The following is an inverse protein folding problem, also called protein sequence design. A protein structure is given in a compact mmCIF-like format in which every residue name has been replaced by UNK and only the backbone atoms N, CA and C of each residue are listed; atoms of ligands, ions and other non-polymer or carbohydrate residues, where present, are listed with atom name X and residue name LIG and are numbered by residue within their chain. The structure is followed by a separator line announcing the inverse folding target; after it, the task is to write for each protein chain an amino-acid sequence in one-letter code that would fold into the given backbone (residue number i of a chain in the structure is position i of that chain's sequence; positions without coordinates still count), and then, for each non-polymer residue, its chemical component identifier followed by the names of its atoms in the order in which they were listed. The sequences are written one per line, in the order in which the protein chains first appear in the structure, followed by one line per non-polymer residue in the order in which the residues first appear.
data_IF_777540501585
#
_entry.id   IF_777540501585
#
_cell.length_a   1.000
_cell.length_b   1.000
_cell.length_c   1.000
_cell.angle_alpha   90.00
_cell.angle_beta   90.00
_cell.angle_gamma   90.00
#
_symmetry.space_group_name_H-M   'P 1'
#
loop_
_entity.id
_entity.type
_entity.pdbx_description
1 polymer ?
#
# COMPACT_ATOMS: atom_id res chain seq x y z
N UNK A 1 21.99 2.33 -5.89
CA UNK A 1 21.00 3.20 -5.85
C UNK A 1 20.38 2.32 -4.65
N UNK A 2 20.24 3.44 -3.74
CA UNK A 2 20.30 3.43 -2.25
C UNK A 2 18.59 4.28 -2.44
N UNK A 3 17.17 3.52 -2.41
CA UNK A 3 16.40 4.14 -1.87
C UNK A 3 16.70 4.67 -0.50
N UNK A 4 16.39 5.68 0.12
CA UNK A 4 16.58 6.40 1.11
C UNK A 4 14.79 6.53 1.65
N UNK A 5 14.13 5.76 2.25
CA UNK A 5 12.69 6.37 2.26
C UNK A 5 12.29 7.45 3.46
N UNK A 6 11.71 8.60 2.97
CA UNK A 6 11.84 9.78 3.75
C UNK A 6 11.11 9.68 4.97
N UNK A 7 11.72 9.61 6.14
CA UNK A 7 10.99 9.83 7.50
C UNK A 7 10.30 10.62 7.86
N UNK A 8 10.04 11.64 7.10
CA UNK A 8 9.79 13.10 7.34
C UNK A 8 8.18 13.28 7.26
N UNK A 9 7.32 12.26 7.53
CA UNK A 9 5.74 11.90 7.16
C UNK A 9 5.41 11.10 8.41
N UNK A 10 6.63 10.59 8.82
CA UNK A 10 5.87 9.55 10.52
C UNK A 10 5.89 10.29 11.30
N UNK A 11 4.11 10.51 11.62
CA UNK A 11 2.92 10.87 12.67
C UNK A 11 3.53 9.84 13.73
N UNK A 12 4.12 9.97 14.82
CA UNK A 12 3.76 9.15 15.94
C UNK A 12 2.63 9.83 16.78
N UNK A 13 2.01 9.36 17.06
CA UNK A 13 0.36 9.26 17.90
C UNK A 13 0.64 9.30 19.09
N UNK A 14 0.60 9.66 20.17
CA UNK A 14 0.42 8.82 21.55
C UNK A 14 -0.37 9.13 21.98
N UNK A 15 -1.06 7.63 23.25
CA UNK A 15 -2.38 7.83 23.44
C UNK A 15 -2.44 6.58 23.97
N UNK A 16 -2.50 7.26 25.46
CA UNK A 16 -2.15 6.58 27.03
C UNK A 16 -0.83 5.25 26.91
N UNK A 17 0.74 5.91 26.65
CA UNK A 17 1.84 5.38 26.70
C UNK A 17 1.80 4.11 25.39
N UNK A 18 0.83 3.97 24.56
CA UNK A 18 1.15 3.33 23.20
C UNK A 18 1.06 4.30 22.23
N UNK A 19 2.16 3.81 21.53
CA UNK A 19 2.89 4.61 19.90
C UNK A 19 2.24 4.12 19.15
N UNK A 20 1.40 4.30 18.35
CA UNK A 20 0.90 4.35 16.64
C UNK A 20 2.29 4.98 15.66
N UNK A 21 2.87 4.02 14.76
CA UNK A 21 3.31 4.45 13.89
C UNK A 21 2.01 4.46 12.60
N UNK A 22 1.08 5.60 12.51
CA UNK A 22 0.44 5.79 11.09
C UNK A 22 0.42 5.82 10.18
N UNK A 23 1.08 4.94 9.24
CA UNK A 23 1.23 5.10 7.48
C UNK A 23 -0.04 5.98 6.76
N UNK A 24 -0.92 5.77 7.55
CA UNK A 24 -1.80 6.78 7.39
C UNK A 24 -2.17 7.77 7.78
N UNK A 25 -1.88 8.78 6.95
CA UNK A 25 -1.96 10.46 7.77
C UNK A 25 -3.34 10.59 8.47
N UNK A 26 -3.08 10.79 9.80
CA UNK A 26 -4.34 11.10 10.62
C UNK A 26 -5.39 12.39 9.84
N UNK A 27 -4.29 12.81 9.02
CA UNK A 27 -5.76 13.94 8.68
C UNK A 27 -6.24 13.42 7.53
N UNK A 28 -7.72 12.56 7.58
CA UNK A 28 -8.68 13.39 6.96
C UNK A 28 -8.88 13.37 5.45
N UNK A 29 -9.56 12.55 4.38
CA UNK A 29 -9.41 12.32 3.64
C UNK A 29 -8.83 12.48 2.10
N UNK A 30 -8.12 11.30 1.60
CA UNK A 30 -6.74 11.34 0.43
C UNK A 30 -7.67 12.61 -0.57
N UNK A 31 -8.29 13.61 -0.33
CA UNK A 31 -8.42 14.46 -1.80
C UNK A 31 -8.05 15.95 -1.66
N UNK A 32 -7.16 16.64 -1.34
CA UNK A 32 -6.92 17.60 -0.93
C UNK A 32 -8.09 19.04 -2.19
N UNK A 33 -8.68 18.39 -3.13
CA UNK A 33 -9.72 18.76 -4.01
C UNK A 33 -10.87 19.22 -3.44
N UNK A 34 -10.81 17.83 -2.55
CA UNK A 34 -12.84 18.07 -1.71
C UNK A 34 -12.24 18.55 -0.31
N UNK A 35 -11.43 18.94 0.10
CA UNK A 35 -11.00 19.48 1.24
C UNK A 35 -11.41 21.05 0.58
N UNK A 36 -11.24 21.87 -0.05
CA UNK A 36 -11.10 22.85 -0.81
C UNK A 36 -12.73 23.15 -0.88
N UNK A 37 -13.18 21.71 -1.38
CA UNK A 37 -15.06 22.17 -1.28
C UNK A 37 -15.38 22.12 -0.29
N UNK A 38 -14.94 21.50 0.64
CA UNK A 38 -15.68 21.44 1.72
C UNK A 38 -15.48 22.77 2.62
N UNK A 39 -14.25 23.04 2.62
CA UNK A 39 -14.32 24.69 2.79
C UNK A 39 -14.66 25.65 2.30
N UNK A 40 -15.19 25.41 0.92
CA UNK A 40 -15.75 26.95 0.36
C UNK A 40 -17.24 26.43 0.51
N UNK A 41 -17.57 25.27 0.62
CA UNK A 41 -19.40 25.40 1.05
C UNK A 41 -19.77 25.81 2.05
N UNK A 42 -19.04 25.10 3.29
CA UNK A 42 -19.25 25.31 4.77
C UNK A 42 -19.46 24.14 5.07
N UNK A 43 -19.50 23.03 4.47
CA UNK A 43 -19.59 21.18 4.45
C UNK A 43 -18.49 20.80 5.44
N UNK A 44 -19.35 19.71 7.08
CA UNK A 44 -18.83 18.81 7.53
C UNK A 44 -17.90 17.60 6.69
N UNK A 45 -16.49 17.51 6.74
CA UNK A 45 -16.18 16.56 5.81
C UNK A 45 -16.53 15.10 6.57
N UNK A 46 -17.00 15.10 7.72
CA UNK A 46 -17.09 13.89 8.43
C UNK A 46 -18.45 13.31 8.42
N UNK A 47 -19.31 14.11 8.15
CA UNK A 47 -21.21 13.64 7.27
C UNK A 47 -20.08 13.27 5.83
N UNK A 48 -19.42 13.55 5.15
CA UNK A 48 -19.11 12.85 3.68
C UNK A 48 -18.51 11.53 3.65
N UNK A 49 -17.51 11.84 4.74
CA UNK A 49 -16.64 10.17 5.00
C UNK A 49 -17.33 8.91 5.43
N UNK A 50 -16.73 7.63 4.50
CA UNK A 50 -17.64 6.65 5.07
C UNK A 50 -17.51 6.48 6.70
N UNK A 51 -17.88 5.85 7.70
CA UNK A 51 -17.74 5.30 8.52
C UNK A 51 -16.41 4.10 9.12
N UNK A 52 -15.83 3.77 7.28
CA UNK A 52 -14.40 2.98 7.68
C UNK A 52 -13.71 3.99 8.15
N UNK A 53 -13.60 5.25 7.77
CA UNK A 53 -12.48 6.29 7.81
C UNK A 53 -12.46 7.05 8.98
N UNK A 54 -13.54 6.91 9.60
CA UNK A 54 -13.76 7.89 10.92
C UNK A 54 -12.39 6.89 11.88
N UNK A 55 -12.55 8.20 12.79
CA UNK A 55 -10.77 7.83 13.91
C UNK A 55 -11.29 7.21 14.74
N UNK A 56 -12.71 6.62 15.16
CA UNK A 56 -13.28 5.69 15.81
C UNK A 56 -12.60 4.20 15.18
N UNK A 57 -13.02 4.12 13.55
CA UNK A 57 -13.16 2.52 13.30
C UNK A 57 -11.25 2.62 12.95
N UNK A 58 -10.75 3.72 12.55
CA UNK A 58 -9.29 3.60 12.24
C UNK A 58 -8.80 3.51 13.84
N UNK A 59 -8.49 3.64 14.76
CA UNK A 59 -8.39 2.87 16.01
C UNK A 59 -8.58 1.37 16.30
N UNK A 60 -9.94 1.05 16.55
CA UNK A 60 -10.46 -0.14 16.15
C UNK A 60 -9.50 -0.97 15.31
N UNK A 61 -9.47 -0.50 13.90
CA UNK A 61 -8.81 -1.48 12.95
C UNK A 61 -7.23 -1.53 13.53
N UNK A 62 -6.58 -0.46 13.76
CA UNK A 62 -5.24 -0.48 14.21
C UNK A 62 -4.98 -1.01 15.86
N UNK A 63 -6.00 -1.23 16.74
CA UNK A 63 -6.03 -1.74 17.55
C UNK A 63 -4.88 -2.97 17.91
N UNK A 64 -4.96 -3.89 16.94
CA UNK A 64 -4.43 -4.56 17.11
C UNK A 64 -2.89 -4.05 16.69
N UNK A 65 -1.61 -4.08 17.78
CA UNK A 65 -0.61 -3.98 17.71
C UNK A 65 0.00 -4.57 16.78
N UNK A 66 0.02 -3.60 15.68
CA UNK A 66 1.48 -3.47 14.44
C UNK A 66 2.88 -3.55 14.92
N UNK A 67 2.93 -4.31 15.39
CA UNK A 67 4.38 -4.78 15.98
C UNK A 67 5.41 -3.32 15.42
N UNK A 68 5.78 -2.32 16.43
CA UNK A 68 6.40 -1.63 15.67
C UNK A 68 7.82 -2.22 15.31
N UNK A 69 8.37 -2.69 14.34
CA UNK A 69 9.64 -2.87 13.59
C UNK A 69 10.16 -2.13 14.39
N UNK A 70 10.87 -2.72 15.45
CA UNK A 70 12.00 -2.55 16.45
C UNK A 70 13.07 -1.95 15.43
N UNK A 71 13.90 -0.72 16.55
CA UNK A 71 14.87 -0.25 15.75
C UNK A 71 16.04 -1.87 15.12
N UNK A 72 16.80 -1.19 14.16
CA UNK A 72 17.32 -2.62 13.29
C UNK A 72 18.45 -3.08 14.09
N UNK A 73 18.80 -2.49 15.57
CA UNK A 73 19.93 -2.75 16.30
C UNK A 73 19.28 -3.15 17.46
N UNK A 74 17.76 -3.58 17.91
CA UNK A 74 17.30 -4.59 18.52
C UNK A 74 16.87 -5.75 17.52
N UNK A 75 16.82 -5.78 16.18
CA UNK A 75 16.73 -7.19 15.44
C UNK A 75 17.41 -8.23 16.13
N UNK A 76 17.17 -9.48 16.68
CA UNK A 76 17.72 -10.57 17.08
C UNK A 76 17.79 -11.23 16.01
N UNK A 77 19.26 -10.93 14.72
CA UNK A 77 19.40 -11.25 13.24
C UNK A 77 20.89 -13.02 13.39
N UNK A 78 20.38 -13.99 13.72
CA UNK A 78 20.87 -14.90 13.18
C UNK A 78 22.11 -14.94 12.55
N UNK A 79 23.44 -15.19 13.32
CA UNK A 79 24.96 -15.35 12.45
C UNK A 79 24.29 -16.20 10.94
N UNK A 80 23.72 -16.84 10.66
CA UNK A 80 23.42 -17.73 9.20
C UNK A 80 22.92 -16.82 8.04
N UNK A 81 22.30 -15.49 9.23
CA UNK A 81 21.14 -14.91 8.05
C UNK A 81 22.10 -13.86 8.02
N UNK A 82 23.11 -13.01 8.84
CA UNK A 82 23.81 -11.90 8.67
C UNK A 82 24.93 -12.14 7.80
N UNK A 83 25.14 -13.72 7.20
CA UNK A 83 26.12 -14.29 6.39
C UNK A 83 26.29 -14.78 5.19
N UNK A 84 24.38 -14.79 5.15
CA UNK A 84 23.76 -15.02 4.11
C UNK A 84 24.09 -14.06 2.81
N UNK A 85 24.71 -14.27 1.57
CA UNK A 85 25.42 -13.49 0.80
C UNK A 85 24.26 -13.54 -0.16
N UNK A 86 22.90 -12.93 -0.30
CA UNK A 86 22.03 -12.56 -1.22
C UNK A 86 23.11 -12.39 -3.11
N UNK A 87 22.52 -13.88 -3.65
CA UNK A 87 23.49 -13.39 -4.66
C UNK A 87 22.72 -13.06 -5.62
N UNK A 88 22.84 -12.33 -6.72
CA UNK A 88 21.66 -11.90 -8.10
C UNK A 88 21.42 -13.40 -9.19
N UNK A 89 20.11 -13.40 -9.67
CA UNK A 89 19.46 -14.45 -9.95
C UNK A 89 20.50 -14.76 -11.54
N UNK A 90 21.47 -16.31 -11.39
CA UNK A 90 22.38 -16.27 -12.49
C UNK A 90 21.85 -16.01 -13.65
N UNK A 91 20.69 -16.08 -14.01
CA UNK A 91 20.29 -15.86 -15.76
C UNK A 91 19.63 -14.15 -15.84
N UNK A 92 20.65 -13.67 -17.07
CA UNK A 92 19.90 -11.90 -16.87
C UNK A 92 18.78 -12.59 -18.29
N UNK A 93 18.50 -11.20 -17.69
CA UNK A 93 16.90 -11.17 -18.82
C UNK A 93 17.75 -10.71 -20.40
N UNK A 94 17.24 -11.37 -21.44
CA UNK A 94 17.44 -11.05 -22.80
C UNK A 94 17.46 -9.71 -23.00
N UNK A 95 18.74 -9.48 -23.87
CA UNK A 95 18.71 -8.43 -23.84
C UNK A 95 17.54 -7.84 -25.21
N UNK A 96 16.76 -6.75 -25.17
CA UNK A 96 15.53 -6.43 -25.55
C UNK A 96 14.12 -6.18 -24.89
N UNK A 97 13.64 -5.10 -25.28
CA UNK A 97 12.04 -5.09 -24.01
C UNK A 97 11.49 -6.30 -24.38
N UNK A 98 10.80 -6.78 -23.00
CA UNK A 98 9.48 -8.20 -22.55
C UNK A 98 8.68 -7.39 -24.16
N UNK A 99 8.30 -9.12 -24.53
CA UNK A 99 6.95 -9.21 -24.87
C UNK A 99 6.09 -8.15 -24.13
N UNK A 100 5.04 -7.21 -25.22
CA UNK A 100 3.89 -6.39 -24.94
C UNK A 100 2.44 -7.73 -24.36
N UNK A 101 2.83 -8.98 -25.19
CA UNK A 101 2.03 -9.93 -24.36
C UNK A 101 2.35 -11.07 -24.09
N UNK A 102 1.98 -11.94 -23.16
CA UNK A 102 2.88 -12.84 -22.55
C UNK A 102 2.34 -13.98 -23.25
N UNK A 103 3.30 -14.85 -23.31
CA UNK A 103 3.05 -16.48 -24.57
C UNK A 103 2.22 -17.50 -23.38
N UNK A 104 0.92 -17.71 -24.20
CA UNK A 104 -0.19 -18.10 -23.27
C UNK A 104 0.12 -19.68 -23.32
N UNK A 105 -0.41 -20.12 -22.43
CA UNK A 105 -0.42 -21.78 -22.32
C UNK A 105 -1.63 -22.12 -23.24
N UNK A 106 -1.16 -23.67 -23.72
CA UNK A 106 -2.47 -24.46 -24.41
C UNK A 106 -3.55 -24.46 -23.61
N UNK A 107 -3.66 -24.57 -22.73
CA UNK A 107 -4.72 -23.78 -21.79
C UNK A 107 -5.73 -22.82 -22.15
N UNK A 108 -4.87 -21.62 -21.92
CA UNK A 108 -5.29 -20.36 -22.17
C UNK A 108 -5.98 -20.26 -23.47
N UNK A 109 -5.18 -20.83 -24.75
CA UNK A 109 -5.60 -20.69 -26.05
C UNK A 109 -6.58 -20.96 -26.52
N UNK A 110 -6.92 -22.15 -25.53
CA UNK A 110 -8.13 -23.07 -25.58
C UNK A 110 -9.25 -22.66 -25.11
N UNK A 111 -9.39 -21.90 -24.09
CA UNK A 111 -10.22 -21.35 -23.62
C UNK A 111 -11.24 -19.93 -24.51
N UNK A 112 -12.39 -20.64 -24.64
CA UNK A 112 -13.19 -19.52 -25.57
C UNK A 112 -12.96 -18.13 -25.09
N UNK A 113 -12.53 -17.48 -26.03
CA UNK A 113 -12.59 -15.84 -25.51
C UNK A 113 -14.37 -15.45 -25.58
N UNK A 114 -14.40 -14.69 -24.38
CA UNK A 114 -15.76 -14.45 -24.10
C UNK A 114 -15.71 -13.24 -25.15
N UNK A 115 -16.54 -13.19 -26.03
CA UNK A 115 -17.45 -12.02 -26.95
C UNK A 115 -17.85 -11.46 -25.84
N UNK A 116 -18.02 -10.51 -25.25
CA UNK A 116 -18.85 -9.59 -24.85
C UNK A 116 -19.52 -8.79 -25.85
N UNK A 117 -20.68 -9.19 -26.50
CA UNK A 117 -21.44 -7.97 -26.99
C UNK A 117 -21.91 -7.10 -26.40
N UNK A 118 -21.50 -5.57 -26.98
CA UNK A 118 -22.98 -4.75 -26.57
C UNK A 118 -24.07 -5.02 -26.14
N UNK A 119 -24.29 -4.51 -25.08
CA UNK A 119 -25.91 -4.77 -24.36
C UNK A 119 -26.88 -3.82 -25.63
N UNK A 120 -26.08 -2.41 -26.08
CA UNK A 120 -26.44 -1.30 -27.25
C UNK A 120 -26.72 -1.65 -28.62
N UNK A 121 -25.65 -2.26 -29.07
CA UNK A 121 -25.16 -2.34 -30.37
C UNK A 121 -25.10 -3.88 -31.13
N UNK A 122 -24.70 -4.87 -30.42
CA UNK A 122 -24.70 -6.27 -30.81
C UNK A 122 -22.69 -6.22 -30.97
#
# INVERSE_FOLDING_TARGET
MTVIPSAEHLHVVNDEGRYYISLFQVDELPFPHAWAVFKSKFLMPEDYCSDYYKPKSVVMTYEVLVYLLLDRSEWNIPTHISEEVVLPPKWKRPPGRPKKKRDKSLSELLQKKNQHLCSICG
#
